data_IF_609609780526
#
_entry.id   IF_609609780526
#
_cell.length_a   1.000
_cell.length_b   1.000
_cell.length_c   1.000
_cell.angle_alpha   90.00
_cell.angle_beta   90.00
_cell.angle_gamma   90.00
#
_symmetry.space_group_name_H-M   'P 1'
#
loop_
_entity.id
_entity.type
_entity.pdbx_description
1 polymer ?
#
# COMPACT_ATOMS: atom_id res chain seq x y z
N UNK A 1 25.55 -20.72 3.92
CA UNK A 1 24.24 -19.51 3.30
C UNK A 1 24.93 -18.42 4.11
N UNK A 2 25.24 -17.17 2.93
CA UNK A 2 26.04 -16.03 3.17
C UNK A 2 24.94 -14.67 3.58
N UNK A 3 23.57 -15.50 4.86
CA UNK A 3 22.79 -14.32 5.39
C UNK A 3 22.20 -13.14 4.56
N UNK A 4 22.17 -13.45 3.13
CA UNK A 4 21.58 -12.58 2.03
C UNK A 4 20.30 -12.12 2.41
N UNK A 5 20.01 -11.17 2.00
CA UNK A 5 18.27 -10.59 1.93
C UNK A 5 17.69 -11.04 0.77
N UNK A 6 16.80 -11.99 0.71
CA UNK A 6 16.77 -12.46 -0.66
C UNK A 6 14.83 -11.77 -0.75
N UNK A 7 14.39 -10.75 0.07
CA UNK A 7 13.22 -10.77 -0.20
C UNK A 7 12.98 -9.78 1.29
N UNK A 8 11.80 -9.03 1.07
CA UNK A 8 11.34 -8.03 2.72
C UNK A 8 10.22 -8.01 2.23
N UNK A 9 9.28 -7.69 3.44
CA UNK A 9 8.10 -7.38 3.43
C UNK A 9 8.13 -5.99 5.09
N UNK A 10 7.83 -5.31 4.70
CA UNK A 10 8.01 -3.85 5.61
C UNK A 10 6.69 -3.72 6.04
N UNK A 11 6.38 -4.08 7.36
CA UNK A 11 4.63 -3.72 7.47
C UNK A 11 4.66 -2.63 8.71
N UNK A 12 3.81 -1.79 8.69
CA UNK A 12 2.79 -0.95 9.91
C UNK A 12 1.75 -1.48 10.81
N UNK A 13 2.08 -1.23 11.79
CA UNK A 13 0.45 -1.36 12.86
C UNK A 13 -0.18 0.27 12.49
N UNK A 14 -1.28 0.55 12.03
CA UNK A 14 -2.16 1.61 11.63
C UNK A 14 -3.36 1.90 12.38
N UNK A 15 -3.89 2.74 12.68
CA UNK A 15 -5.20 2.88 13.06
C UNK A 15 -6.34 2.87 12.05
N UNK A 16 -7.66 2.55 12.14
CA UNK A 16 -8.67 2.40 11.30
C UNK A 16 -9.23 4.10 11.60
N UNK A 17 -9.01 5.09 11.49
CA UNK A 17 -9.66 6.25 12.08
C UNK A 17 -10.59 6.49 11.13
N UNK A 18 -12.33 6.63 11.29
CA UNK A 18 -13.27 7.53 11.21
C UNK A 18 -12.60 8.64 10.48
N UNK A 19 -13.25 8.85 9.29
CA UNK A 19 -12.86 10.73 8.53
C UNK A 19 -11.67 10.82 8.17
N UNK A 20 -10.23 10.14 8.05
CA UNK A 20 -9.22 10.10 7.68
C UNK A 20 -9.65 9.91 5.85
N UNK A 21 -9.79 10.91 5.37
CA UNK A 21 -9.53 11.43 3.97
C UNK A 21 -7.86 11.97 3.57
N UNK A 22 -7.05 11.12 4.32
CA UNK A 22 -5.87 11.74 3.37
C UNK A 22 -5.33 12.92 3.80
N UNK A 23 -5.90 13.79 4.44
CA UNK A 23 -5.34 15.01 4.65
C UNK A 23 -4.50 15.19 5.05
N UNK A 24 -3.38 14.31 6.48
CA UNK A 24 -2.52 13.95 6.52
C UNK A 24 -1.54 14.20 5.41
N UNK A 25 -1.36 13.29 4.39
CA UNK A 25 -0.69 13.33 3.55
C UNK A 25 -0.60 14.50 3.07
N UNK A 26 -1.77 15.01 2.78
CA UNK A 26 -1.42 16.89 2.38
C UNK A 26 -0.90 17.53 2.69
N UNK A 27 -0.90 17.45 4.11
CA UNK A 27 -0.07 18.75 5.15
C UNK A 27 1.16 17.90 4.98
N UNK A 28 2.00 16.92 4.80
CA UNK A 28 3.11 16.28 4.56
C UNK A 28 3.20 16.83 3.35
N UNK A 29 2.85 16.64 2.02
CA UNK A 29 3.01 16.71 0.64
C UNK A 29 3.31 18.33 0.74
N UNK A 30 2.45 19.69 1.27
CA UNK A 30 2.88 21.00 1.42
C UNK A 30 3.88 21.38 2.16
N UNK A 31 4.70 20.63 2.81
CA UNK A 31 5.65 20.89 3.72
C UNK A 31 6.54 19.97 3.14
N UNK A 32 6.56 19.11 1.56
CA UNK A 32 7.85 18.26 1.10
C UNK A 32 8.53 18.91 0.47
N UNK A 33 10.02 19.12 0.84
CA UNK A 33 10.87 19.84 0.02
C UNK A 33 11.42 18.93 -1.40
N UNK A 34 10.90 17.86 -1.27
CA UNK A 34 11.43 16.88 -2.48
C UNK A 34 10.59 17.05 -3.56
N UNK A 35 10.50 17.69 -4.47
CA UNK A 35 9.18 17.82 -5.73
C UNK A 35 8.43 16.42 -6.07
N UNK A 36 9.48 15.64 -6.40
CA UNK A 36 9.15 14.32 -6.79
C UNK A 36 8.23 13.33 -5.69
N UNK A 37 9.14 13.88 -4.24
CA UNK A 37 8.11 13.00 -3.22
C UNK A 37 6.90 13.58 -3.06
N UNK A 38 6.96 15.02 -3.21
CA UNK A 38 5.60 15.84 -3.33
C UNK A 38 4.58 15.01 -3.83
N UNK A 39 4.71 14.55 -5.29
CA UNK A 39 3.73 14.20 -5.96
C UNK A 39 3.55 12.65 -5.68
N UNK A 40 4.34 11.73 -4.51
CA UNK A 40 3.37 10.54 -4.46
C UNK A 40 3.01 10.46 -3.04
N UNK A 41 3.12 11.75 -2.36
CA UNK A 41 2.56 11.82 -1.32
C UNK A 41 0.57 12.80 -1.29
N UNK A 42 0.84 13.09 -2.76
CA UNK A 42 -0.52 13.56 -3.15
C UNK A 42 -1.19 11.86 -3.35
N UNK A 43 -0.98 11.22 -4.52
CA UNK A 43 -1.10 10.25 -4.52
C UNK A 43 -1.87 9.32 -2.99
N UNK A 44 -1.08 9.15 -2.39
CA UNK A 44 -0.87 8.60 -1.06
C UNK A 44 -2.39 9.53 -0.03
N UNK A 45 -2.34 10.37 -0.58
CA UNK A 45 -3.63 11.33 0.14
C UNK A 45 -5.13 10.83 -1.24
N UNK A 46 -4.86 10.87 -2.04
CA UNK A 46 -6.24 10.45 -3.29
C UNK A 46 -6.13 8.95 -2.30
N UNK A 47 -5.77 7.76 -2.64
CA UNK A 47 -5.76 6.78 -1.77
C UNK A 47 -6.42 6.32 -1.06
N UNK A 48 -6.56 7.43 0.33
CA UNK A 48 -7.59 7.83 1.31
C UNK A 48 -8.67 7.97 1.27
N UNK A 49 -8.80 9.14 0.58
CA UNK A 49 -9.97 9.89 0.30
C UNK A 49 -11.03 8.75 -0.24
N UNK A 50 -10.66 7.97 -1.24
CA UNK A 50 -11.10 6.56 -2.14
C UNK A 50 -11.03 5.66 -1.51
N UNK A 51 -9.90 5.42 -0.90
CA UNK A 51 -10.41 3.95 -0.13
C UNK A 51 -11.32 3.95 0.85
N UNK A 52 -11.73 4.73 1.86
CA UNK A 52 -12.26 5.12 2.90
C UNK A 52 -12.53 3.57 3.62
N UNK A 53 -11.50 3.10 4.25
CA UNK A 53 -11.36 1.60 5.23
C UNK A 53 -12.24 1.50 6.26
N UNK A 54 -11.93 2.91 6.81
CA UNK A 54 -12.80 2.62 8.15
C UNK A 54 -14.26 2.55 7.63
N UNK A 55 -14.80 3.27 7.12
CA UNK A 55 -16.51 3.38 6.44
C UNK A 55 -16.51 1.59 6.32
N UNK A 56 -15.68 1.48 5.43
CA UNK A 56 -16.39 -0.02 5.25
C UNK A 56 -15.99 -1.56 6.09
N UNK A 57 -15.42 -1.26 7.30
CA UNK A 57 -14.44 -1.72 8.23
C UNK A 57 -15.12 -1.25 9.80
N UNK A 58 -16.11 -0.40 9.71
CA UNK A 58 -17.08 0.44 11.20
C UNK A 58 -16.32 -0.55 12.34
N UNK A 59 -16.63 -1.57 12.31
CA UNK A 59 -15.94 -2.30 13.28
C UNK A 59 -14.57 -3.28 14.02
N UNK A 60 -13.43 -2.14 13.16
CA UNK A 60 -12.26 -2.77 12.84
C UNK A 60 -11.44 -1.22 13.32
N UNK A 61 -10.45 -1.36 14.75
CA UNK A 61 -10.08 -0.06 15.33
C UNK A 61 -8.24 0.13 14.27
N UNK A 62 -8.20 -1.22 13.67
CA UNK A 62 -6.77 -1.39 13.12
C UNK A 62 -6.38 -2.12 12.40
N UNK A 63 -5.49 -1.83 11.75
CA UNK A 63 -4.52 -2.45 10.83
C UNK A 63 -3.36 -2.94 10.24
N UNK A 64 -2.89 -3.66 9.64
CA UNK A 64 -1.51 -3.83 9.32
C UNK A 64 -1.44 -3.84 8.25
N UNK A 65 -0.41 -2.77 7.57
CA UNK A 65 -0.17 -1.85 6.18
C UNK A 65 0.89 -2.68 6.07
N UNK A 66 0.49 -3.28 4.68
CA UNK A 66 2.07 -3.93 3.71
C UNK A 66 2.59 -2.77 3.10
N UNK A 67 3.52 -2.04 3.55
CA UNK A 67 4.25 -0.44 2.93
C UNK A 67 5.24 -1.76 1.87
N UNK A 68 6.17 -2.12 2.46
CA UNK A 68 7.33 -2.47 1.25
C UNK A 68 7.26 -4.10 0.89
N UNK A 69 6.35 -4.42 -0.09
CA UNK A 69 6.91 -6.11 -0.42
C UNK A 69 7.69 -6.49 -1.89
N UNK A 70 9.13 -6.62 -1.61
CA UNK A 70 9.90 -7.01 -2.81
C UNK A 70 10.71 -8.47 -2.58
N UNK A 71 11.53 -8.73 -3.33
CA UNK A 71 11.68 -10.17 -3.76
C UNK A 71 12.66 -9.12 -4.79
N UNK A 72 13.92 -10.63 -4.80
CA UNK A 72 15.28 -9.89 -5.39
C UNK A 72 14.95 -10.50 -6.84
N UNK A 73 15.61 -10.28 -7.47
CA UNK A 73 14.86 -10.82 -8.90
C UNK A 73 15.44 -12.25 -9.44
N UNK A 74 16.80 -12.96 -8.52
CA UNK A 74 17.16 -13.40 -8.94
C UNK A 74 16.51 -15.08 -8.39
N UNK A 75 15.37 -14.14 -7.46
CA UNK A 75 15.17 -15.34 -6.27
C UNK A 75 13.56 -15.56 -6.29
N UNK A 76 12.83 -14.97 -7.49
CA UNK A 76 11.56 -14.58 -7.85
C UNK A 76 11.07 -16.17 -8.69
N UNK A 77 9.88 -16.13 -8.04
CA UNK A 77 9.00 -17.73 -8.09
C UNK A 77 9.59 -19.13 -7.44
N UNK A 78 10.25 -18.77 -6.46
CA UNK A 78 9.94 -19.36 -5.60
C UNK A 78 9.70 -19.48 -3.82
N UNK A 79 8.15 -18.68 -4.36
CA UNK A 79 7.63 -18.89 -3.00
C UNK A 79 8.03 -17.76 -2.16
N UNK A 80 9.05 -16.97 -2.27
CA UNK A 80 9.44 -16.02 -0.71
C UNK A 80 8.19 -14.70 -0.69
N UNK A 81 7.46 -14.18 -1.53
CA UNK A 81 6.54 -13.48 -1.14
C UNK A 81 5.12 -14.04 -0.46
N UNK A 82 4.64 -15.34 -0.35
CA UNK A 82 4.05 -16.10 0.29
C UNK A 82 4.41 -16.33 1.36
N UNK A 83 5.72 -16.55 1.66
CA UNK A 83 6.41 -16.76 2.91
C UNK A 83 6.34 -15.68 3.32
N UNK A 84 6.52 -14.44 3.32
CA UNK A 84 6.78 -13.21 4.02
C UNK A 84 4.97 -13.43 4.01
N UNK A 85 4.26 -13.11 3.79
CA UNK A 85 3.11 -12.77 3.55
C UNK A 85 2.37 -13.72 4.91
N UNK A 86 3.13 -14.88 4.69
CA UNK A 86 2.36 -15.89 5.84
C UNK A 86 2.61 -15.72 7.04
N UNK A 87 4.32 -15.36 7.36
CA UNK A 87 4.99 -14.52 8.62
C UNK A 87 3.98 -13.13 9.02
N UNK A 88 3.67 -12.25 7.70
CA UNK A 88 3.16 -11.20 8.41
C UNK A 88 1.27 -11.52 8.60
N UNK A 89 0.82 -12.26 8.28
CA UNK A 89 -0.62 -12.76 8.09
C UNK A 89 -0.72 -13.55 9.81
N UNK A 90 0.51 -14.14 10.19
CA UNK A 90 0.93 -15.15 11.74
C UNK A 90 0.71 -13.88 12.82
N UNK A 91 1.87 -12.70 12.32
CA UNK A 91 2.15 -11.29 13.46
C UNK A 91 0.48 -10.81 13.05
N UNK A 92 -0.45 -10.65 12.45
CA UNK A 92 -2.08 -9.49 12.82
C UNK A 92 -2.33 -10.67 13.61
N UNK A 93 -2.98 -11.90 13.26
CA UNK A 93 -3.34 -12.62 13.89
C UNK A 93 -3.12 -12.94 15.52
N UNK A 94 -1.81 -12.61 16.12
CA UNK A 94 -1.40 -12.51 17.14
C UNK A 94 -1.24 -11.62 17.58
N UNK A 95 -1.99 -10.01 16.94
CA UNK A 95 -2.27 -8.71 17.44
C UNK A 95 -3.27 -8.71 17.48
N UNK A 96 -4.28 -9.41 17.24
CA UNK A 96 -5.91 -9.87 16.99
C UNK A 96 -6.25 -8.10 16.15
N UNK A 97 -5.87 -8.36 15.37
CA UNK A 97 -5.64 -7.56 13.60
C UNK A 97 -6.22 -8.25 12.77
N UNK A 98 -7.26 -7.73 11.86
CA UNK A 98 -7.85 -8.53 11.37
C UNK A 98 -8.45 -8.31 9.79
N UNK A 99 -7.13 -6.66 9.64
CA UNK A 99 -7.44 -6.70 8.03
C UNK A 99 -5.88 -6.50 7.45
N UNK A 100 -5.46 -6.69 7.11
CA UNK A 100 -4.16 -6.73 6.05
C UNK A 100 -4.48 -5.84 4.79
N UNK A 101 -3.54 -4.66 4.92
CA UNK A 101 -3.51 -3.92 3.99
C UNK A 101 -2.66 -3.75 2.85
N UNK A 102 -2.77 -4.13 1.71
CA UNK A 102 -1.61 -3.79 0.95
C UNK A 102 -2.31 -2.74 -0.85
N UNK A 103 -1.43 -1.76 -0.64
CA UNK A 103 -1.48 -0.57 -1.83
C UNK A 103 -0.43 -1.01 -2.63
N UNK A 104 -1.00 -1.62 -4.11
CA UNK A 104 -0.01 -1.73 -4.98
C UNK A 104 -0.23 -0.20 -6.09
N UNK A 105 0.94 -0.42 -6.59
CA UNK A 105 1.64 0.94 -7.23
C UNK A 105 1.67 0.97 -9.26
N UNK A 106 1.23 -0.56 -9.50
CA UNK A 106 1.72 -1.41 -11.15
C UNK A 106 0.59 -2.28 -11.01
N UNK A 107 0.09 -2.44 -12.20
CA UNK A 107 -0.21 -3.41 -12.82
C UNK A 107 0.23 -4.85 -12.30
N UNK A 108 1.48 -4.94 -12.18
CA UNK A 108 2.14 -5.67 -11.85
C UNK A 108 2.05 -6.17 -10.51
N UNK A 109 1.94 -5.37 -9.25
CA UNK A 109 1.79 -5.68 -7.90
C UNK A 109 0.29 -5.90 -7.57
N UNK A 110 -0.60 -5.36 -8.30
CA UNK A 110 -2.19 -5.58 -8.17
C UNK A 110 -1.95 -6.94 -8.62
N UNK A 111 -1.98 -7.34 -9.55
CA UNK A 111 -2.36 -9.14 -10.09
C UNK A 111 -1.17 -10.08 -8.64
N UNK A 112 -0.28 -9.38 -8.39
CA UNK A 112 0.29 -10.31 -7.29
C UNK A 112 -0.30 -10.22 -6.35
N UNK A 113 -0.99 -9.25 -5.84
CA UNK A 113 -1.70 -9.35 -4.35
C UNK A 113 -2.70 -10.26 -4.68
N UNK A 114 -3.76 -9.75 -5.56
CA UNK A 114 -4.85 -10.42 -6.09
C UNK A 114 -4.32 -12.20 -6.05
N UNK A 115 -3.27 -13.02 -6.23
CA UNK A 115 -2.99 -14.15 -6.28
C UNK A 115 -2.40 -14.10 -5.19
N UNK A 116 -1.99 -13.71 -4.00
CA UNK A 116 -2.12 -13.71 -3.05
C UNK A 116 -3.33 -13.43 -2.03
N UNK A 117 -4.23 -13.54 -2.66
CA UNK A 117 -5.46 -13.90 -2.15
C UNK A 117 -6.18 -12.06 -1.25
N UNK A 118 -5.53 -10.98 -1.72
CA UNK A 118 -6.23 -9.61 -1.29
C UNK A 118 -7.22 -9.41 -2.74
N UNK A 119 -8.01 -9.24 -1.69
CA UNK A 119 -9.69 -8.20 -2.78
C UNK A 119 -9.02 -6.76 -3.00
N UNK A 120 -9.58 -6.06 -4.40
CA UNK A 120 -8.98 -4.85 -4.25
C UNK A 120 -10.60 -4.20 -3.98
N UNK A 121 -9.98 -2.99 -2.90
CA UNK A 121 -10.92 -2.20 -2.17
C UNK A 121 -11.38 -0.78 -3.19
N UNK A 122 -10.44 -0.45 -3.62
CA UNK A 122 -10.43 1.05 -4.61
C UNK A 122 -9.33 0.63 -5.62
N UNK A 123 -9.36 0.91 -6.34
CA UNK A 123 -8.46 1.46 -7.53
C UNK A 123 -8.84 2.89 -7.90
N UNK A 124 -7.41 3.36 -8.29
CA UNK A 124 -7.73 4.74 -9.52
C UNK A 124 -6.80 4.64 -10.34
N UNK A 125 -7.14 5.30 -11.72
CA UNK A 125 -5.94 5.44 -13.09
C UNK A 125 -5.68 6.47 -12.54
N UNK A 126 -3.90 6.62 -12.37
CA UNK A 126 -3.06 7.81 -12.58
C UNK A 126 -3.54 8.89 -13.20
N UNK A 127 -3.81 8.61 -14.29
CA UNK A 127 -4.19 9.98 -15.33
C UNK A 127 -5.54 11.00 -14.38
N UNK A 128 -6.42 10.41 -13.96
CA UNK A 128 -7.18 10.60 -12.92
C UNK A 128 -6.74 11.36 -11.69
N UNK A 129 -5.54 11.20 -11.40
CA UNK A 129 -5.22 11.95 -9.77
C UNK A 129 -4.13 13.47 -10.57
N UNK A 130 -5.05 14.53 -10.56
CA UNK A 130 -4.73 15.17 -10.79
C UNK A 130 -4.55 16.48 -10.11
N UNK A 131 -3.63 17.07 -10.10
CA UNK A 131 -3.37 18.52 -9.33
C UNK A 131 -3.29 19.94 -10.29
N UNK A 132 -3.90 21.15 -10.16
CA UNK A 132 -4.32 22.22 -11.26
C UNK A 132 -5.03 21.53 -12.28
N UNK A 133 -5.82 20.44 -12.08
CA UNK A 133 -6.57 19.97 -13.45
C UNK A 133 -5.31 19.21 -14.64
N UNK A 134 -4.45 19.04 -14.24
CA UNK A 134 -3.39 18.33 -15.32
C UNK A 134 -2.84 16.92 -14.51
N UNK A 135 -2.47 15.64 -15.00
CA UNK A 135 -2.17 14.42 -14.44
C UNK A 135 -0.84 14.72 -13.78
N UNK A 136 -1.04 14.43 -12.41
CA UNK A 136 0.13 14.49 -11.39
C UNK A 136 1.00 13.19 -11.78
N UNK A 137 1.48 12.24 -12.11
CA UNK A 137 1.73 11.37 -12.62
C UNK A 137 1.13 10.57 -13.75
N UNK A 138 2.60 10.11 -14.68
CA UNK A 138 1.77 9.12 -16.06
C UNK A 138 2.89 7.81 -16.06
N UNK A 139 2.70 7.04 -15.34
CA UNK A 139 3.43 5.97 -16.00
C UNK A 139 3.86 5.80 -16.86
N UNK A 140 4.75 5.03 -17.48
CA UNK A 140 5.04 4.00 -18.93
C UNK A 140 3.79 2.75 -18.54
N UNK A 141 3.19 2.40 -19.22
CA UNK A 141 2.50 0.99 -19.13
C UNK A 141 3.11 0.32 -19.17
N UNK A 142 2.26 -1.21 -18.41
CA UNK A 142 1.29 -1.24 -18.05
C UNK A 142 1.22 -0.92 -16.62
#
# INVERSE_FOLDING_TARGET
KEGNIDGAMVNEFGALTEGDNGSGYLQMAENCANPKFKKILYVLAKREEGARLAEKFPNDDKLLDVKIAATDPNWRKRGIMNALLNETEKLAKQRGVRILRMDTSSAYSAMAAERLGFTCMYSAPYNEIKLDGRPLIVPEPP
#
